data_IF_524541226556
#
_entry.id   IF_524541226556
#
_cell.length_a   1.000
_cell.length_b   1.000
_cell.length_c   1.000
_cell.angle_alpha   90.00
_cell.angle_beta   90.00
_cell.angle_gamma   90.00
#
_symmetry.space_group_name_H-M   'P 1'
#
loop_
_entity.id
_entity.type
_entity.pdbx_description
1 polymer ?
#
# COMPACT_ATOMS: atom_id res chain seq x y z
N UNK A 1 -12.23 -11.44 1.64
CA UNK A 1 -11.51 -12.46 1.19
C UNK A 1 -12.22 -13.36 1.98
N UNK A 2 -13.48 -14.33 1.44
CA UNK A 2 -14.01 -15.46 1.71
C UNK A 2 -12.76 -16.75 2.09
N UNK A 3 -13.20 -17.33 3.12
CA UNK A 3 -12.16 -18.49 3.47
C UNK A 3 -12.91 -19.53 2.01
N UNK A 4 -11.41 -19.70 1.42
CA UNK A 4 -11.62 -20.13 0.37
C UNK A 4 -11.28 -19.59 -1.21
N UNK A 5 -11.19 -18.25 -0.94
CA UNK A 5 -10.60 -17.16 -2.19
C UNK A 5 -9.24 -17.66 -2.71
N UNK A 6 -8.64 -17.81 -3.82
CA UNK A 6 -7.28 -17.91 -4.31
C UNK A 6 -6.48 -16.54 -3.35
N UNK A 7 -5.15 -17.28 -3.25
CA UNK A 7 -4.32 -16.44 -2.01
C UNK A 7 -4.05 -15.18 -3.23
N UNK A 8 -3.57 -13.72 -2.56
CA UNK A 8 -3.82 -12.55 -3.48
C UNK A 8 -2.35 -13.06 -4.41
N UNK A 9 -2.57 -12.62 -5.45
CA UNK A 9 -1.00 -12.67 -6.47
C UNK A 9 0.08 -11.38 -6.47
N UNK A 10 1.10 -12.03 -5.83
CA UNK A 10 1.96 -10.62 -4.99
C UNK A 10 2.09 -9.96 -6.35
N UNK A 11 1.50 -9.84 -7.79
CA UNK A 11 1.86 -8.95 -8.92
C UNK A 11 0.60 -8.11 -8.63
N UNK A 12 -0.66 -8.20 -7.69
CA UNK A 12 -1.59 -7.85 -8.20
C UNK A 12 -1.19 -6.61 -6.69
N UNK A 13 -0.15 -6.90 -5.40
CA UNK A 13 0.11 -6.25 -4.27
C UNK A 13 0.37 -4.93 -4.89
N UNK A 14 1.29 -4.35 -5.95
CA UNK A 14 1.56 -3.13 -5.79
C UNK A 14 0.49 -2.34 -6.60
N UNK A 15 -0.12 -3.00 -7.50
CA UNK A 15 -1.25 -2.15 -7.52
C UNK A 15 -2.39 -1.74 -6.40
N UNK A 16 -2.43 -2.69 -5.93
CA UNK A 16 -3.48 -2.63 -4.52
C UNK A 16 -2.94 -1.77 -3.09
N UNK A 17 -1.97 -1.54 -3.35
CA UNK A 17 -1.74 -0.77 -2.01
C UNK A 17 -1.01 0.97 -2.72
N UNK A 18 -0.88 0.93 -4.36
CA UNK A 18 -0.79 2.14 -4.89
C UNK A 18 -2.41 2.57 -5.20
N UNK A 19 -3.58 1.99 -4.73
CA UNK A 19 -4.83 2.40 -4.50
C UNK A 19 -5.44 2.80 -3.19
N UNK A 20 -4.16 1.97 -2.64
CA UNK A 20 -4.54 2.31 -0.57
C UNK A 20 -4.10 3.89 -0.37
N UNK A 21 -2.63 4.02 -0.90
CA UNK A 21 -2.05 5.12 -1.35
C UNK A 21 -2.72 6.41 -1.05
N UNK A 22 -3.41 6.72 -2.64
CA UNK A 22 -4.14 7.19 -3.24
C UNK A 22 -5.37 7.81 -2.95
N UNK A 23 -5.77 6.51 -1.88
CA UNK A 23 -6.81 6.82 -1.21
C UNK A 23 -7.32 7.64 0.13
N UNK A 24 -5.46 7.22 1.01
CA UNK A 24 -5.61 7.57 2.12
C UNK A 24 -5.26 9.71 1.97
N UNK A 25 -4.50 10.00 0.40
CA UNK A 25 -3.84 10.96 0.49
C UNK A 25 -5.16 12.15 0.19
N UNK A 26 -6.40 11.45 -0.63
CA UNK A 26 -7.54 11.72 -0.68
C UNK A 26 -8.39 12.44 0.54
N UNK A 27 -8.65 11.45 1.31
CA UNK A 27 -9.23 10.99 2.93
C UNK A 27 -8.28 12.34 3.72
N UNK A 28 -7.54 11.74 3.56
CA UNK A 28 -6.80 12.89 5.13
C UNK A 28 -6.85 14.46 4.19
N UNK A 29 -6.90 14.86 3.20
CA UNK A 29 -7.24 15.94 2.44
C UNK A 29 -8.39 16.44 3.17
N UNK A 30 -9.65 15.53 2.94
CA UNK A 30 -11.06 15.83 2.97
C UNK A 30 -11.07 16.20 4.58
N UNK A 31 -10.56 15.46 5.20
CA UNK A 31 -10.65 15.47 6.97
C UNK A 31 -9.50 16.70 7.34
N UNK A 32 -9.01 16.99 7.05
CA UNK A 32 -8.30 18.22 7.41
C UNK A 32 -8.80 19.41 6.63
N UNK A 33 -9.35 19.60 5.81
CA UNK A 33 -10.79 20.48 4.92
C UNK A 33 -11.48 20.72 6.44
N UNK A 34 -11.77 19.69 7.01
CA UNK A 34 -13.39 19.37 7.73
C UNK A 34 -12.96 19.92 9.34
N UNK A 35 -11.58 20.14 9.63
CA UNK A 35 -11.13 20.47 10.63
C UNK A 35 -10.78 19.12 11.46
N UNK A 36 -10.76 18.18 11.17
CA UNK A 36 -10.52 16.95 11.80
C UNK A 36 -9.20 16.26 11.80
N UNK A 37 -8.68 17.38 13.02
CA UNK A 37 -6.91 16.68 12.75
C UNK A 37 -6.72 15.53 13.73
N UNK A 38 -7.30 14.91 14.48
CA UNK A 38 -6.83 13.83 14.89
C UNK A 38 -7.18 12.23 14.21
N UNK A 39 -8.81 12.39 13.17
CA UNK A 39 -8.58 11.59 12.08
C UNK A 39 -7.66 11.72 10.64
N UNK A 40 -7.43 13.23 10.63
CA UNK A 40 -6.07 13.54 9.51
C UNK A 40 -4.81 12.72 9.89
N UNK A 41 -4.17 12.62 11.22
CA UNK A 41 -2.98 11.90 11.46
C UNK A 41 -2.80 10.49 11.42
N UNK A 42 -4.83 9.99 12.25
CA UNK A 42 -4.66 7.98 12.34
C UNK A 42 -4.10 8.14 10.68
N UNK A 43 -4.85 8.93 9.78
CA UNK A 43 -4.73 8.61 7.90
C UNK A 43 -3.19 8.39 7.50
N UNK A 44 -2.35 9.78 8.01
CA UNK A 44 -1.31 10.05 7.82
C UNK A 44 -0.32 8.71 8.57
N UNK A 45 -0.79 8.43 10.11
CA UNK A 45 0.47 6.94 10.21
C UNK A 45 -0.28 5.62 9.15
N UNK A 46 -1.44 5.25 9.08
CA UNK A 46 -1.79 4.62 7.46
C UNK A 46 -0.67 4.71 6.58
N UNK A 47 -0.92 6.02 6.18
CA UNK A 47 -0.36 6.37 5.01
C UNK A 47 1.33 6.08 4.88
N UNK A 48 1.88 6.08 5.96
CA UNK A 48 3.50 5.90 6.25
C UNK A 48 3.34 4.43 6.47
N UNK A 49 2.40 3.44 6.69
CA UNK A 49 2.41 2.25 6.57
C UNK A 49 2.09 1.49 4.91
N UNK A 50 1.39 2.29 4.37
CA UNK A 50 1.07 1.94 3.12
C UNK A 50 2.63 2.14 2.63
N UNK A 51 3.38 3.05 2.81
CA UNK A 51 4.16 3.54 1.70
C UNK A 51 5.64 2.62 2.05
N UNK A 52 6.06 2.25 3.50
CA UNK A 52 6.61 1.01 3.46
C UNK A 52 6.49 -0.49 2.80
N UNK A 53 5.12 -0.52 3.30
CA UNK A 53 5.07 -1.69 2.10
C UNK A 53 5.24 -1.61 0.18
N UNK A 54 4.88 -0.97 0.36
CA UNK A 54 4.83 -0.61 -1.45
C UNK A 54 6.52 -0.45 -1.83
N UNK A 55 7.13 0.11 -0.91
CA UNK A 55 8.93 -0.08 -0.82
C UNK A 55 9.28 -1.69 -0.35
N UNK A 56 8.70 -2.24 0.41
CA UNK A 56 8.97 -4.15 0.35
C UNK A 56 8.98 -4.71 -0.57
N UNK A 57 7.48 -4.33 -1.11
CA UNK A 57 7.36 -5.48 -2.45
C UNK A 57 8.41 -4.69 -3.84
N UNK A 58 8.49 -3.35 -4.24
CA UNK A 58 9.38 -3.32 -5.09
C UNK A 58 10.70 -3.88 -4.86
N UNK A 59 11.39 -3.89 -3.70
CA UNK A 59 12.39 -5.22 -3.27
C UNK A 59 12.39 -6.38 -2.95
N UNK A 60 11.30 -6.89 -2.91
CA UNK A 60 11.22 -7.98 -3.18
C UNK A 60 10.95 -8.26 -5.34
N UNK A 61 10.05 -7.65 -5.50
CA UNK A 61 10.00 -7.28 -6.89
C UNK A 61 11.50 -7.82 -7.70
N UNK A 62 12.64 -6.60 -7.26
CA UNK A 62 13.54 -6.41 -7.76
C UNK A 62 14.71 -8.19 -7.62
N UNK A 63 14.44 -8.33 -6.53
CA UNK A 63 14.80 -9.92 -5.71
C UNK A 63 14.94 -10.78 -6.79
N UNK A 64 13.00 -10.66 -6.91
CA UNK A 64 12.45 -12.41 -7.52
C UNK A 64 13.10 -11.98 -9.24
N UNK A 65 13.06 -10.34 -9.64
CA UNK A 65 13.51 -10.89 -11.30
C UNK A 65 15.35 -10.96 -11.15
N UNK A 66 16.19 -10.84 -10.24
CA UNK A 66 17.39 -10.60 -9.88
C UNK A 66 17.78 -12.51 -10.07
N UNK A 67 16.86 -13.08 -9.04
CA UNK A 67 17.33 -14.15 -8.71
C UNK A 67 16.76 -15.30 -10.28
N UNK A 68 16.05 -15.07 -11.31
CA UNK A 68 15.56 -15.36 -12.23
C UNK A 68 16.61 -15.68 -13.17
N UNK A 69 17.10 -14.24 -13.27
CA UNK A 69 18.36 -13.76 -14.54
C UNK A 69 19.29 -14.46 -13.93
N UNK A 70 19.62 -15.02 -12.81
CA UNK A 70 20.99 -16.02 -12.31
C UNK A 70 20.72 -17.59 -12.19
N UNK A 71 19.73 -18.02 -12.81
CA UNK A 71 19.46 -19.12 -12.84
C UNK A 71 18.87 -19.74 -14.46
#
# INVERSE_FOLDING_TARGET
>A
MARGDPPFKFENLLPYYNGAYYASVAIKGRLAAAGQVEAAREVTAYQEMVTEFRDAIRETAKLRKFRNLSS
#
